data_IF_673061560863
#
_entry.id   IF_673061560863
#
_cell.length_a   1.000
_cell.length_b   1.000
_cell.length_c   1.000
_cell.angle_alpha   90.00
_cell.angle_beta   90.00
_cell.angle_gamma   90.00
#
_symmetry.space_group_name_H-M   'P 1'
#
loop_
_entity.id
_entity.type
_entity.pdbx_description
1 polymer ?
#
# COMPACT_ATOMS: atom_id res chain seq x y z
N UNK A 1 -9.62 -26.45 -9.55
CA UNK A 1 -10.50 -25.38 -10.06
C UNK A 1 -11.30 -24.45 -8.74
N UNK A 2 -12.81 -25.64 -8.35
CA UNK A 2 -13.51 -25.21 -7.36
C UNK A 2 -12.59 -24.57 -6.11
N UNK A 3 -11.39 -24.49 -5.53
CA UNK A 3 -10.74 -23.77 -4.36
C UNK A 3 -10.69 -22.31 -5.30
N UNK A 4 -10.37 -22.38 -6.40
CA UNK A 4 -9.78 -20.67 -6.71
C UNK A 4 -10.78 -20.39 -7.21
N UNK A 5 -12.26 -20.70 -7.03
CA UNK A 5 -13.54 -20.32 -7.69
C UNK A 5 -14.03 -19.54 -6.56
N UNK A 6 -14.27 -20.82 -5.03
CA UNK A 6 -14.16 -19.51 -3.93
C UNK A 6 -13.94 -19.05 -3.40
N UNK A 7 -12.13 -19.14 -3.26
CA UNK A 7 -11.36 -17.77 -3.11
C UNK A 7 -11.86 -17.05 -3.51
N UNK A 8 -12.01 -16.63 -5.13
CA UNK A 8 -12.66 -15.65 -6.00
C UNK A 8 -13.92 -15.26 -5.32
N UNK A 9 -15.07 -15.88 -5.61
CA UNK A 9 -16.64 -15.47 -4.64
C UNK A 9 -16.41 -14.85 -3.39
N UNK A 10 -15.27 -15.44 -2.71
CA UNK A 10 -14.77 -14.70 -1.34
C UNK A 10 -13.95 -13.13 -1.47
N UNK A 11 -13.73 -13.10 -2.40
CA UNK A 11 -13.03 -11.81 -3.03
C UNK A 11 -13.18 -10.67 -3.37
N UNK A 12 -14.67 -11.30 -3.97
CA UNK A 12 -15.31 -9.77 -4.43
C UNK A 12 -16.05 -9.54 -3.47
N UNK A 13 -16.64 -9.91 -2.52
CA UNK A 13 -17.75 -9.36 -1.54
C UNK A 13 -17.00 -8.78 -0.84
N UNK A 14 -15.72 -8.57 -0.25
CA UNK A 14 -14.51 -8.15 0.10
C UNK A 14 -14.08 -6.43 -0.76
N UNK A 15 -13.91 -6.88 -1.52
CA UNK A 15 -13.61 -5.58 -2.38
C UNK A 15 -14.38 -4.50 -2.63
N UNK A 16 -15.97 -4.57 -1.82
CA UNK A 16 -16.23 -3.32 -1.66
C UNK A 16 -16.15 -2.30 -0.91
N UNK A 17 -16.10 -1.01 -1.98
CA UNK A 17 -15.17 -0.22 -1.32
C UNK A 17 -16.09 0.76 -0.72
N UNK A 18 -16.56 0.22 1.19
CA UNK A 18 -17.49 1.21 2.09
C UNK A 18 -16.62 2.51 1.93
N UNK A 19 -17.51 3.31 2.03
CA UNK A 19 -17.23 4.97 1.38
C UNK A 19 -16.61 5.63 3.14
N UNK A 20 -15.47 5.45 2.87
CA UNK A 20 -15.06 5.91 4.51
C UNK A 20 -14.94 7.59 4.51
N UNK A 21 -15.91 8.03 5.93
CA UNK A 21 -15.94 9.61 5.37
C UNK A 21 -14.18 10.95 5.89
N UNK A 22 -13.68 9.56 5.80
CA UNK A 22 -12.15 10.48 6.12
C UNK A 22 -11.27 9.35 6.27
N UNK A 23 -10.11 9.69 5.07
CA UNK A 23 -8.79 9.34 5.12
C UNK A 23 -8.10 8.64 6.33
N UNK A 24 -8.09 7.53 7.29
CA UNK A 24 -7.37 7.19 8.45
C UNK A 24 -6.47 6.21 8.55
N UNK A 25 -6.11 5.42 7.63
CA UNK A 25 -5.40 4.12 7.52
C UNK A 25 -4.54 4.63 6.11
N UNK A 26 -2.61 4.67 6.39
CA UNK A 26 -2.07 4.84 5.21
C UNK A 26 -1.25 3.53 5.14
N UNK A 27 -1.06 2.72 4.09
CA UNK A 27 -0.58 1.28 3.77
C UNK A 27 0.83 1.80 3.23
N UNK A 28 1.73 0.99 3.65
CA UNK A 28 2.93 1.30 3.28
C UNK A 28 3.80 -0.13 2.57
N UNK A 29 4.10 -0.12 1.63
CA UNK A 29 5.03 -1.00 1.27
C UNK A 29 6.29 -0.66 0.53
N UNK A 30 7.53 -1.94 0.48
CA UNK A 30 9.08 -1.40 0.41
C UNK A 30 9.80 -2.55 0.53
N UNK A 31 11.09 -2.55 0.37
CA UNK A 31 12.05 -3.29 -0.03
C UNK A 31 12.34 -4.23 1.46
N UNK A 32 12.17 -5.25 1.65
CA UNK A 32 12.37 -6.03 3.37
C UNK A 32 13.64 -6.09 3.45
N UNK A 33 14.46 -5.69 3.10
CA UNK A 33 16.23 -6.04 3.26
C UNK A 33 17.35 -4.79 3.45
N UNK A 34 16.13 -3.79 3.43
CA UNK A 34 16.50 -2.46 3.62
C UNK A 34 17.18 -2.46 4.75
N UNK A 35 18.42 -1.44 5.20
CA UNK A 35 18.95 -1.41 6.39
C UNK A 35 18.78 -0.09 6.78
N UNK A 36 18.89 0.57 8.26
CA UNK A 36 18.79 1.71 8.72
C UNK A 36 19.34 2.77 8.30
N UNK A 37 20.45 2.20 7.47
CA UNK A 37 22.07 3.37 6.53
C UNK A 37 21.39 3.49 5.84
N UNK A 38 20.34 3.03 4.93
CA UNK A 38 19.94 2.99 3.95
C UNK A 38 18.68 4.40 3.88
N UNK A 39 19.36 4.92 2.50
CA UNK A 39 18.29 6.04 1.95
C UNK A 39 16.39 5.59 1.75
N UNK A 40 16.01 4.38 1.19
CA UNK A 40 15.11 3.73 1.47
C UNK A 40 13.99 3.65 3.23
N UNK A 41 15.10 3.60 3.80
CA UNK A 41 14.51 2.89 5.54
C UNK A 41 14.42 4.43 5.75
N UNK A 42 15.70 5.19 5.71
CA UNK A 42 15.00 6.77 6.24
C UNK A 42 13.98 7.21 5.79
N UNK A 43 13.77 7.07 4.41
CA UNK A 43 12.66 8.03 3.65
C UNK A 43 11.16 7.41 4.59
N UNK A 44 11.23 6.04 4.43
CA UNK A 44 9.91 5.47 5.24
C UNK A 44 9.25 5.78 6.30
N UNK A 45 10.82 5.89 7.38
CA UNK A 45 10.72 6.46 8.64
C UNK A 45 10.54 7.88 8.78
N UNK A 46 10.83 8.48 8.21
CA UNK A 46 10.60 9.97 8.16
C UNK A 46 8.66 9.68 7.60
N UNK A 47 8.62 9.46 6.57
CA UNK A 47 7.21 9.57 5.71
C UNK A 47 5.78 9.12 6.63
N UNK A 48 6.54 7.93 7.57
CA UNK A 48 5.59 7.12 8.51
C UNK A 48 5.68 8.03 9.96
N UNK A 49 6.74 8.86 10.17
CA UNK A 49 6.74 9.84 10.84
C UNK A 49 5.47 11.13 11.13
N UNK A 50 5.60 11.60 9.76
CA UNK A 50 4.87 12.63 9.47
C UNK A 50 3.30 12.14 9.32
N UNK A 51 3.04 10.81 8.81
CA UNK A 51 1.79 10.61 9.02
C UNK A 51 1.25 10.25 10.24
N UNK A 52 1.82 10.07 10.93
CA UNK A 52 1.28 9.64 12.30
C UNK A 52 1.47 11.22 13.30
N UNK A 53 2.11 11.75 13.09
CA UNK A 53 2.10 13.39 13.35
C UNK A 53 1.28 13.60 12.81
N UNK A 54 0.08 13.36 11.96
CA UNK A 54 -1.02 13.82 11.01
C UNK A 54 -2.18 13.42 11.45
N UNK A 55 -2.24 12.45 12.35
CA UNK A 55 -3.22 11.47 13.01
C UNK A 55 -3.79 10.25 11.81
N UNK A 56 -2.91 9.51 11.37
CA UNK A 56 -2.51 8.52 10.09
C UNK A 56 -2.34 7.33 10.71
N UNK A 57 -3.18 6.33 11.09
CA UNK A 57 -2.99 4.83 11.45
C UNK A 57 -1.66 4.40 10.16
N UNK A 58 -0.36 3.80 10.38
CA UNK A 58 0.30 3.45 9.28
C UNK A 58 -0.14 1.83 9.23
N UNK A 59 -0.28 1.45 8.35
CA UNK A 59 -0.38 0.05 7.71
C UNK A 59 0.80 -0.93 7.46
N UNK A 60 1.30 -1.74 7.44
CA UNK A 60 2.36 -2.92 6.75
C UNK A 60 2.52 -4.28 6.61
N UNK A 61 3.50 -4.98 6.21
CA UNK A 61 3.41 -6.28 6.11
C UNK A 61 3.58 -6.75 7.54
N UNK A 62 4.51 -6.19 8.04
CA UNK A 62 4.94 -6.50 9.51
C UNK A 62 6.09 -7.31 9.68
N UNK A 63 7.09 -7.05 8.67
CA UNK A 63 8.29 -7.61 8.36
C UNK A 63 9.49 -6.57 8.20
N UNK A 64 10.68 -7.15 7.92
CA UNK A 64 11.95 -5.93 8.15
C UNK A 64 11.89 -5.01 7.25
N UNK A 65 12.90 -4.10 7.43
CA UNK A 65 12.97 -3.23 5.93
C UNK A 65 12.49 -2.36 6.19
N UNK A 66 11.57 -1.79 4.91
CA UNK A 66 10.86 -0.52 4.95
C UNK A 66 9.68 -0.79 6.05
N UNK A 67 8.71 -1.89 6.04
CA UNK A 67 7.63 -1.91 7.29
C UNK A 67 8.64 -1.72 8.12
N UNK A 68 9.88 -2.48 8.90
CA UNK A 68 10.04 -2.08 10.25
C UNK A 68 10.13 -0.59 10.32
N UNK A 69 10.79 0.24 9.63
CA UNK A 69 11.08 1.44 9.39
C UNK A 69 10.02 2.73 9.38
N UNK A 70 9.05 2.11 8.57
CA UNK A 70 7.47 2.77 8.58
C UNK A 70 6.91 3.03 9.86
N UNK A 71 6.98 1.26 10.66
CA UNK A 71 6.27 0.92 11.95
C UNK A 71 7.37 1.79 13.19
N UNK A 72 9.10 1.80 13.32
CA UNK A 72 9.29 2.65 14.16
C UNK A 72 9.07 4.22 13.93
N UNK A 73 8.82 5.13 12.92
CA UNK A 73 8.79 5.82 12.35
C UNK A 73 7.21 6.57 12.81
N UNK A 74 6.36 5.63 13.11
CA UNK A 74 5.09 6.07 13.25
C UNK A 74 5.37 5.69 14.72
N UNK A 75 5.52 5.12 15.39
CA UNK A 75 5.48 5.19 16.99
C UNK A 75 6.24 5.76 17.63
N UNK A 76 7.36 6.30 17.53
CA UNK A 76 8.36 7.67 17.69
C UNK A 76 7.79 8.96 17.75
N UNK A 77 6.36 8.39 16.33
CA UNK A 77 5.71 9.98 16.31
C UNK A 77 4.41 9.67 17.14
N UNK A 78 4.56 8.96 18.10
CA UNK A 78 3.08 8.70 18.76
C UNK A 78 1.85 8.26 18.49
N UNK A 79 2.01 7.36 16.93
CA UNK A 79 1.15 6.96 16.06
C UNK A 79 0.81 5.28 16.16
N UNK A 80 -0.14 4.90 15.83
CA UNK A 80 -0.45 3.37 15.87
C UNK A 80 0.03 2.57 14.56
N UNK A 81 0.48 1.39 14.65
CA UNK A 81 0.73 0.71 13.44
C UNK A 81 -0.15 -0.79 13.91
N UNK A 82 -0.95 -0.83 12.40
CA UNK A 82 -1.32 -2.42 12.06
C UNK A 82 -0.60 -2.79 11.03
N UNK A 83 0.00 -4.42 11.38
CA UNK A 83 0.87 -4.96 10.88
C UNK A 83 -0.12 -6.54 10.59
N UNK A 84 0.07 -6.69 8.89
CA UNK A 84 -0.52 -7.95 8.07
C UNK A 84 0.64 -8.97 7.71
N UNK A 85 0.77 -9.93 8.94
CA UNK A 85 1.82 -11.01 8.69
C UNK A 85 1.39 -11.82 8.38
N UNK A 86 2.41 -12.79 7.69
CA UNK A 86 2.20 -13.75 6.86
C UNK A 86 2.67 -15.28 7.73
N UNK A 87 1.67 -16.40 8.04
CA UNK A 87 2.64 -18.06 8.44
C UNK A 87 1.89 -18.84 7.46
N UNK A 88 2.84 -19.33 6.89
CA UNK A 88 2.72 -20.15 5.75
C UNK A 88 2.35 -21.60 6.62
N UNK A 89 1.71 -22.35 6.46
CA UNK A 89 2.56 -23.96 6.38
C UNK A 89 3.75 -24.39 6.00
N UNK A 90 4.40 -24.93 6.83
CA UNK A 90 5.58 -25.59 6.79
C UNK A 90 5.50 -26.35 5.57
N UNK A 91 4.43 -27.17 5.15
CA UNK A 91 4.50 -27.96 4.22
C UNK A 91 4.03 -26.86 2.91
N UNK A 92 3.43 -26.10 3.01
CA UNK A 92 3.05 -25.01 1.71
C UNK A 92 4.68 -25.07 0.29
N UNK A 93 5.93 -25.33 0.93
CA UNK A 93 7.05 -24.90 0.26
C UNK A 93 7.29 -23.30 0.10
N UNK A 94 7.24 -22.70 1.10
CA UNK A 94 7.29 -21.07 0.82
C UNK A 94 8.56 -20.89 1.66
N UNK A 95 9.61 -21.16 0.83
CA UNK A 95 10.67 -20.55 1.71
C UNK A 95 11.30 -19.62 1.97
N UNK A 96 11.30 -18.60 0.90
CA UNK A 96 11.65 -17.61 0.30
C UNK A 96 10.88 -16.67 0.65
N UNK A 97 10.74 -16.39 1.92
CA UNK A 97 9.16 -15.27 2.37
C UNK A 97 9.91 -14.94 4.08
N UNK A 98 10.16 -13.32 4.44
CA UNK A 98 10.32 -12.51 5.30
C UNK A 98 9.14 -11.97 6.34
N UNK A 99 8.34 -11.90 5.66
CA UNK A 99 7.31 -11.11 6.22
C UNK A 99 6.38 -11.37 7.67
N UNK A 100 6.90 -11.69 8.48
CA UNK A 100 7.06 -11.06 9.86
C UNK A 100 8.80 -11.15 10.48
N UNK A 101 8.08 -9.72 10.80
CA UNK A 101 9.79 -9.84 11.75
C UNK A 101 9.22 -9.66 13.39
N UNK A 102 9.68 -10.23 14.42
CA UNK A 102 9.32 -9.64 16.09
C UNK A 102 9.41 -8.59 16.19
N UNK A 103 10.65 -8.03 16.07
CA UNK A 103 11.39 -6.56 15.79
C UNK A 103 10.23 -5.46 15.72
N UNK A 104 9.68 -5.79 14.41
CA UNK A 104 8.64 -4.96 14.05
C UNK A 104 7.41 -4.42 14.61
N UNK A 105 7.42 -2.71 15.29
CA UNK A 105 6.67 -2.32 16.33
C UNK A 105 5.42 -2.49 15.79
N UNK A 106 4.41 -3.37 16.44
CA UNK A 106 3.05 -3.32 15.60
C UNK A 106 2.00 -3.43 16.68
N UNK A 107 0.93 -2.36 16.71
CA UNK A 107 -0.22 -2.20 17.94
C UNK A 107 -1.56 -3.66 17.93
N UNK A 108 -1.57 -3.61 16.21
CA UNK A 108 -2.48 -4.77 16.06
C UNK A 108 -1.96 -5.69 15.47
N UNK A 109 -1.55 -6.65 15.54
CA UNK A 109 -1.22 -7.62 14.49
C UNK A 109 -2.55 -8.35 13.27
N UNK A 110 -2.26 -8.77 12.15
CA UNK A 110 -3.72 -9.72 11.27
C UNK A 110 -2.59 -10.51 10.56
N UNK A 111 -2.84 -11.56 11.67
CA UNK A 111 -2.45 -13.43 10.56
C UNK A 111 -2.82 -13.49 9.58
N UNK A 112 -2.51 -13.88 8.74
CA UNK A 112 -2.41 -14.68 7.36
C UNK A 112 -1.75 -15.81 6.98
N UNK A 113 -2.75 -16.72 6.31
CA UNK A 113 -2.26 -18.43 5.96
C UNK A 113 -1.54 -18.26 4.94
N UNK A 114 -1.63 -16.92 3.31
CA UNK A 114 -1.15 -17.34 2.42
C UNK A 114 -1.00 -15.91 1.66
N UNK A 115 -0.04 -15.94 0.82
CA UNK A 115 0.62 -14.91 0.29
C UNK A 115 -0.36 -13.66 -0.47
N UNK A 116 -1.59 -14.64 -1.15
CA UNK A 116 -3.01 -13.85 -0.90
C UNK A 116 -3.92 -13.06 -0.51
N UNK A 117 -3.91 -13.73 0.71
CA UNK A 117 -4.72 -13.52 1.72
C UNK A 117 -4.04 -12.07 2.47
N UNK A 118 -2.72 -12.10 2.57
CA UNK A 118 -1.97 -11.04 3.05
C UNK A 118 -1.73 -9.98 2.30
N UNK A 119 -1.93 -10.29 0.68
CA UNK A 119 -2.01 -9.00 0.28
C UNK A 119 -3.46 -8.31 -0.24
N UNK A 120 -3.70 -9.15 -0.11
CA UNK A 120 -6.02 -8.70 0.06
C UNK A 120 -6.29 -8.49 1.12
N UNK A 121 -5.23 -8.46 2.22
CA UNK A 121 -5.57 -7.86 3.75
C UNK A 121 -4.96 -6.55 3.84
N UNK A 122 -4.01 -6.08 3.42
CA UNK A 122 -3.13 -5.18 2.91
C UNK A 122 -4.16 -4.00 1.91
N UNK A 123 -4.87 -4.69 1.20
CA UNK A 123 -5.36 -4.02 -0.33
C UNK A 123 -6.78 -3.63 0.86
N UNK A 124 -7.06 -4.09 1.59
CA UNK A 124 -8.86 -3.90 2.75
C UNK A 124 -8.38 -3.01 3.83
N UNK A 125 -7.18 -2.96 4.53
CA UNK A 125 -6.90 -2.08 5.81
C UNK A 125 -6.65 -0.68 5.31
N UNK A 126 -5.47 -1.00 3.89
CA UNK A 126 -5.35 0.60 3.39
C UNK A 126 -6.10 1.74 2.94
N UNK A 127 -5.91 2.48 3.43
CA UNK A 127 -7.26 3.82 2.38
C UNK A 127 -6.75 4.42 1.32
N UNK A 128 -5.14 4.41 1.66
CA UNK A 128 -4.01 5.27 0.66
C UNK A 128 -2.86 4.10 1.05
N UNK A 129 -2.31 4.11 -0.39
CA UNK A 129 -0.88 3.40 -0.74
C UNK A 129 0.22 4.43 -0.99
N UNK A 130 1.07 4.03 -0.27
CA UNK A 130 2.49 4.67 -0.26
C UNK A 130 3.34 3.86 -0.92
N UNK A 131 4.32 3.85 -1.79
CA UNK A 131 5.10 2.57 -2.64
C UNK A 131 5.94 3.03 -2.64
N UNK A 132 7.38 2.57 -1.99
CA UNK A 132 8.82 3.13 -2.03
C UNK A 132 9.45 2.17 -3.06
N UNK A 133 10.31 2.07 -3.45
CA UNK A 133 11.33 1.29 -3.78
C UNK A 133 11.35 -0.22 -3.13
N UNK A 134 11.23 -0.95 -3.92
CA UNK A 134 11.18 -2.49 -3.45
C UNK A 134 11.11 -3.66 -4.93
N UNK A 135 11.27 -4.99 -4.29
CA UNK A 135 11.45 -5.79 -5.23
C UNK A 135 10.08 -6.64 -5.85
N UNK A 136 10.40 -7.79 -5.79
CA UNK A 136 8.85 -8.79 -6.53
C UNK A 136 7.74 -8.27 -5.30
N UNK A 137 7.69 -8.78 -4.21
CA UNK A 137 6.79 -8.16 -3.30
C UNK A 137 6.07 -6.93 -3.56
N UNK A 138 6.58 -6.15 -3.50
CA UNK A 138 6.15 -4.55 -3.68
C UNK A 138 5.75 -4.77 -4.65
N UNK A 139 6.50 -4.69 -5.69
CA UNK A 139 5.50 -4.44 -7.65
C UNK A 139 4.27 -5.63 -7.50
N UNK A 140 4.04 -6.43 -6.50
CA UNK A 140 2.93 -7.05 -6.54
C UNK A 140 1.77 -6.93 -5.81
N UNK A 141 2.01 -5.60 -4.48
CA UNK A 141 1.80 -4.99 -4.18
C UNK A 141 0.51 -3.65 -4.93
N UNK A 142 1.95 -3.12 -5.74
CA UNK A 142 1.71 -2.24 -6.48
C UNK A 142 0.81 -2.45 -7.90
N UNK A 143 1.06 -3.82 -8.34
CA UNK A 143 0.16 -4.15 -9.26
C UNK A 143 -1.49 -4.30 -9.05
N UNK A 144 -1.60 -4.87 -7.93
CA UNK A 144 -3.28 -5.12 -7.83
C UNK A 144 -3.72 -3.85 -7.20
N UNK A 145 -2.82 -2.62 -6.49
CA UNK A 145 -3.57 -1.77 -6.26
C UNK A 145 -3.82 -0.73 -7.29
N UNK A 146 -2.92 -0.89 -7.97
CA UNK A 146 -2.82 -0.34 -9.74
C UNK A 146 -3.71 -1.06 -10.39
N UNK A 147 -4.56 -1.95 -10.33
CA UNK A 147 -5.36 -2.70 -11.17
C UNK A 147 -6.74 -2.34 -10.69
N UNK A 148 -6.78 -2.63 -9.13
CA UNK A 148 -8.16 -1.81 -8.35
C UNK A 148 -7.92 -0.28 -8.56
N UNK A 149 -6.75 0.59 -8.69
CA UNK A 149 -7.79 1.51 -8.61
C UNK A 149 -7.78 1.61 -10.41
N UNK A 150 -8.11 1.57 -10.63
CA UNK A 150 -8.65 1.50 -12.76
C UNK A 150 -9.58 1.09 -12.71
N UNK A 151 -10.46 -0.75 -12.04
CA UNK A 151 -11.50 -0.64 -11.77
C UNK A 151 -12.56 0.16 -11.10
N UNK A 152 -11.88 0.77 -9.95
CA UNK A 152 -12.71 1.72 -9.23
C UNK A 152 -12.40 3.20 -9.02
N UNK A 153 -12.21 2.89 -11.23
CA UNK A 153 -11.62 4.52 -11.58
C UNK A 153 -12.73 5.97 -10.96
N UNK A 154 -12.24 7.06 -10.13
CA UNK A 154 -13.24 8.10 -9.92
C UNK A 154 -13.82 7.74 -8.11
N UNK A 155 -13.39 6.27 -7.90
CA UNK A 155 -13.57 5.64 -6.42
C UNK A 155 -12.93 5.02 -5.75
N UNK A 156 -11.72 5.43 -6.30
CA UNK A 156 -10.74 4.33 -6.07
C UNK A 156 -9.74 4.74 -4.83
N UNK A 157 -9.23 3.79 -3.64
CA UNK A 157 -7.87 4.22 -2.90
C UNK A 157 -7.12 4.82 -3.94
N UNK A 158 -6.66 5.98 -3.13
CA UNK A 158 -5.48 6.72 -3.61
C UNK A 158 -3.81 5.79 -3.38
N UNK A 159 -2.96 5.97 -4.76
CA UNK A 159 -1.71 5.56 -4.58
C UNK A 159 -0.80 6.17 -4.72
N UNK A 160 0.62 6.64 -3.89
CA UNK A 160 1.32 7.22 -3.90
C UNK A 160 2.64 6.72 -3.86
N UNK A 161 3.45 6.92 -5.33
CA UNK A 161 4.67 6.15 -5.88
C UNK A 161 5.52 7.07 -5.47
N UNK A 162 6.14 6.53 -4.57
CA UNK A 162 7.69 7.66 -3.50
C UNK A 162 9.09 7.56 -4.15
N UNK A 163 9.76 8.20 -4.94
CA UNK A 163 10.66 8.20 -5.38
C UNK A 163 10.54 8.72 -6.94
N UNK A 164 11.60 9.62 -7.09
CA UNK A 164 12.02 9.45 -8.55
C UNK A 164 12.07 8.47 -9.76
N UNK A 165 12.42 7.57 -8.97
CA UNK A 165 12.56 6.49 -10.13
C UNK A 165 11.36 5.60 -10.77
N UNK A 166 10.23 6.14 -9.74
CA UNK A 166 9.56 5.39 -10.85
C UNK A 166 8.75 6.47 -11.94
N UNK A 167 9.23 7.40 -12.01
CA UNK A 167 8.92 8.29 -13.23
C UNK A 167 9.41 7.35 -14.41
N UNK A 168 10.33 6.72 -14.09
CA UNK A 168 11.59 5.97 -15.05
C UNK A 168 10.32 4.39 -15.25
N UNK A 169 10.02 3.71 -14.41
CA UNK A 169 9.28 2.46 -14.44
C UNK A 169 8.41 2.62 -15.11
N UNK A 170 7.29 4.25 -14.59
CA UNK A 170 5.87 4.32 -15.47
C UNK A 170 6.40 4.89 -16.66
N UNK A 171 6.80 5.08 -17.08
CA UNK A 171 7.57 5.93 -18.27
C UNK A 171 7.84 4.69 -19.38
N UNK A 172 8.65 3.48 -18.88
CA UNK A 172 8.38 2.08 -19.55
C UNK A 172 7.20 1.65 -19.72
N UNK A 173 6.57 1.33 -18.79
CA UNK A 173 4.93 0.52 -18.66
C UNK A 173 4.10 1.37 -19.47
N UNK A 174 4.18 2.90 -19.63
CA UNK A 174 3.77 3.67 -20.76
C UNK A 174 4.04 3.19 -22.06
N UNK A 175 5.30 3.44 -22.18
CA UNK A 175 5.88 3.16 -23.69
C UNK A 175 5.67 1.85 -24.47
N UNK A 176 5.40 0.56 -23.63
CA UNK A 176 5.34 -0.91 -23.86
C UNK A 176 4.03 -1.65 -23.59
N UNK A 177 3.21 -1.02 -22.55
CA UNK A 177 2.01 -1.76 -22.17
C UNK A 177 0.73 -0.98 -23.24
N UNK A 178 -0.42 -1.41 -23.69
CA UNK A 178 -0.93 -0.92 -24.33
C UNK A 178 -2.10 -0.25 -23.22
N UNK A 179 -1.59 1.08 -22.74
CA UNK A 179 -2.53 1.40 -21.13
C UNK A 179 -3.53 2.11 -21.64
N UNK A 180 -4.59 2.41 -20.78
CA UNK A 180 -6.10 3.19 -20.75
C UNK A 180 -5.28 4.22 -20.43
N UNK A 181 -6.50 5.78 -20.82
CA UNK A 181 -6.29 6.59 -20.37
C UNK A 181 -6.05 6.71 -18.68
N UNK A 182 -6.86 6.51 -17.80
CA UNK A 182 -7.36 6.26 -16.63
C UNK A 182 -6.29 5.96 -16.29
N UNK A 183 -5.36 4.86 -16.36
CA UNK A 183 -4.58 4.31 -15.81
C UNK A 183 -3.47 4.93 -15.21
N UNK A 184 -3.02 6.00 -15.86
CA UNK A 184 -2.28 6.85 -16.16
C UNK A 184 -2.55 8.20 -14.69
N UNK A 185 -4.13 8.65 -14.58
CA UNK A 185 -4.40 8.95 -13.53
C UNK A 185 -4.59 8.54 -11.78
N UNK A 186 -4.59 7.33 -11.94
CA UNK A 186 -4.43 6.93 -10.90
C UNK A 186 -3.82 6.74 -9.61
N UNK A 187 -2.44 7.79 -9.80
CA UNK A 187 -1.21 7.69 -8.95
C UNK A 187 -0.73 9.04 -8.98
N UNK A 188 0.11 9.37 -7.99
CA UNK A 188 0.76 10.83 -7.66
C UNK A 188 2.26 9.89 -7.83
N UNK A 189 3.19 10.73 -8.28
CA UNK A 189 4.70 10.56 -8.05
C UNK A 189 5.44 11.98 -6.72
N UNK A 190 5.85 11.27 -6.10
CA UNK A 190 6.34 12.22 -4.73
C UNK A 190 7.71 11.68 -4.57
N UNK A 191 8.52 12.67 -3.71
CA UNK A 191 10.07 12.27 -3.26
C UNK A 191 10.23 13.10 -1.52
N UNK A 192 8.96 13.39 -1.15
CA UNK A 192 9.55 13.52 -0.31
C UNK A 192 7.81 13.80 1.01
N UNK A 193 8.50 13.06 2.44
CA UNK A 193 7.49 13.18 3.53
C UNK A 193 6.25 14.28 3.28
N UNK A 194 6.48 15.36 3.12
CA UNK A 194 5.74 16.57 2.56
C UNK A 194 5.10 16.68 1.45
N UNK A 195 5.10 16.46 0.27
CA UNK A 195 4.44 15.77 -0.66
C UNK A 195 3.89 14.57 -0.83
N UNK A 196 3.60 13.74 0.25
CA UNK A 196 3.31 12.50 0.81
C UNK A 196 1.72 12.69 1.31
N UNK A 197 1.98 13.67 1.90
CA UNK A 197 0.49 14.63 2.73
C UNK A 197 0.40 15.48 2.22
N UNK A 198 0.65 16.03 1.42
CA UNK A 198 0.16 17.19 0.22
C UNK A 198 -0.88 16.46 -0.90
N UNK A 199 -0.54 15.00 -1.03
CA UNK A 199 -1.03 14.13 -1.86
C UNK A 199 -2.30 13.73 -1.51
N UNK A 200 -2.32 12.75 -0.09
CA UNK A 200 -3.30 12.33 0.48
C UNK A 200 -4.38 13.54 0.41
N UNK A 201 -4.18 14.71 0.90
CA UNK A 201 -5.06 15.87 0.88
C UNK A 201 -5.42 16.18 0.02
N UNK A 202 -5.18 16.26 -1.46
CA UNK A 202 -5.76 16.36 -2.74
C UNK A 202 -6.52 15.60 -3.58
N UNK A 203 -6.06 13.98 -3.10
CA UNK A 203 -6.97 13.08 -3.07
C UNK A 203 -8.10 13.34 -1.92
N UNK A 204 -8.32 13.26 -1.10
CA UNK A 204 -9.17 13.63 -0.11
C UNK A 204 -10.36 15.08 -0.89
N UNK A 205 -9.76 15.74 -1.61
CA UNK A 205 -10.60 16.79 -1.89
C UNK A 205 -11.13 16.80 -3.26
N UNK A 206 -10.40 15.81 -4.15
CA UNK A 206 -10.92 14.57 -5.49
C UNK A 206 -11.81 14.14 -5.06
N UNK A 207 -11.67 13.39 -3.97
CA UNK A 207 -13.07 12.44 -3.40
C UNK A 207 -14.46 13.29 -2.85
N UNK A 208 -14.03 14.31 -2.27
CA UNK A 208 -15.10 14.98 -1.62
C UNK A 208 -15.86 16.09 -2.51
N UNK A 209 -15.10 16.26 -3.47
CA UNK A 209 -15.77 17.03 -4.55
C UNK A 209 -16.77 16.53 -5.68
N UNK A 210 -16.45 15.34 -5.59
CA UNK A 210 -17.38 14.81 -6.81
C UNK A 210 -16.76 14.99 -7.97
N UNK A 211 -15.80 15.71 -7.83
CA UNK A 211 -14.81 16.12 -9.21
C UNK A 211 -14.97 14.65 -9.80
N UNK A 212 -15.25 13.64 -9.58
CA UNK A 212 -15.74 12.14 -10.18
C UNK A 212 -17.32 12.01 -10.81
N UNK A 213 -17.43 12.99 -11.27
CA UNK A 213 -18.72 13.59 -11.73
C UNK A 213 -18.35 12.91 -13.37
N UNK A 214 -18.13 11.60 -13.71
CA UNK A 214 -17.75 11.08 -15.24
C UNK A 214 -18.71 9.89 -15.24
N UNK A 215 -20.41 10.28 -14.72
CA UNK A 215 -21.30 8.91 -14.92
C UNK A 215 -22.62 9.92 -14.08
N UNK A 216 -22.90 10.62 -14.96
CA UNK A 216 -24.54 11.11 -15.18
C UNK A 216 -24.92 9.96 -16.31
N UNK A 217 -25.42 8.70 -15.64
CA UNK A 217 -26.55 8.37 -16.39
C UNK A 217 -27.64 7.84 -15.68
#
# INVERSE_FOLDING_TARGET
METLLKIWRKLDNHLETEKAPSISQVAIFGFADAKPGDKVYHAAFEVASALAKAGYTVVDGGGPGVMEAASRGAKVAGGKVVGVTFYPDPGDGVDNFEGRDPNNPIDKEIKTESYVERTLTLMKEGQVYVIFNGASGTMSEFAMAWGLARLYFGHHKPLILYGKFWKKIMKALKNNLLLRPEEARVYKIVDSPREVLKAIREFEKEISRGEHKHLET
#
